data_IF_539484141120
#
_entry.id   IF_539484141120
#
_cell.length_a   1.000
_cell.length_b   1.000
_cell.length_c   1.000
_cell.angle_alpha   90.00
_cell.angle_beta   90.00
_cell.angle_gamma   90.00
#
_symmetry.space_group_name_H-M   'P 1'
#
loop_
_entity.id
_entity.type
_entity.pdbx_description
1 polymer ?
#
# COMPACT_ATOMS: atom_id res chain seq x y z
N UNK A 1 2.70 2.46 -21.14
CA UNK A 1 1.60 2.43 -20.43
C UNK A 1 1.91 1.69 -18.80
N UNK A 2 1.18 0.21 -20.07
CA UNK A 2 0.51 -1.01 -19.23
C UNK A 2 1.88 -1.71 -18.84
N UNK A 3 3.36 -1.95 -19.43
CA UNK A 3 4.55 -2.16 -18.61
C UNK A 3 4.75 -1.36 -17.37
N UNK A 4 4.21 -0.37 -17.18
CA UNK A 4 4.75 0.18 -15.78
C UNK A 4 3.64 0.13 -14.89
N UNK A 5 1.93 -0.23 -15.34
CA UNK A 5 1.10 -0.83 -14.45
C UNK A 5 1.13 -2.27 -14.38
N UNK A 6 1.89 -2.52 -15.21
CA UNK A 6 1.74 -4.37 -14.99
C UNK A 6 3.46 -4.87 -13.64
N UNK A 7 4.40 -3.77 -13.53
CA UNK A 7 5.13 -3.83 -12.75
C UNK A 7 4.69 -3.60 -11.52
N UNK A 8 3.80 -2.19 -11.75
CA UNK A 8 3.47 -1.77 -10.26
C UNK A 8 2.20 -3.21 -9.89
N UNK A 9 1.56 -3.87 -10.34
CA UNK A 9 0.41 -4.22 -9.58
C UNK A 9 1.22 -5.87 -9.12
N UNK A 10 2.89 -5.98 -9.74
CA UNK A 10 3.26 -7.06 -9.50
C UNK A 10 4.08 -6.58 -8.00
N UNK A 11 4.44 -5.34 -7.57
CA UNK A 11 4.82 -4.94 -6.30
C UNK A 11 3.44 -4.43 -6.00
N UNK A 12 2.31 -4.80 -5.86
CA UNK A 12 1.24 -4.86 -4.92
C UNK A 12 0.84 -5.89 -5.03
N UNK A 13 1.38 -7.02 -5.67
CA UNK A 13 0.97 -8.79 -5.23
C UNK A 13 2.07 -8.89 -4.08
N UNK A 14 3.47 -8.70 -4.28
CA UNK A 14 4.57 -8.96 -2.91
C UNK A 14 4.16 -8.01 -1.93
N UNK A 15 3.48 -6.93 -1.91
CA UNK A 15 3.16 -6.18 -1.25
C UNK A 15 2.13 -6.71 0.21
N UNK A 16 1.26 -6.88 -0.99
CA UNK A 16 -0.03 -8.16 0.13
C UNK A 16 0.51 -9.48 0.82
N UNK A 17 0.88 -9.96 0.19
CA UNK A 17 1.90 -11.30 0.68
C UNK A 17 2.98 -10.63 1.89
N UNK A 18 3.64 -10.03 1.51
CA UNK A 18 4.63 -8.97 2.93
C UNK A 18 3.77 -9.09 4.05
N UNK A 19 2.31 -8.27 3.55
CA UNK A 19 1.60 -7.60 4.81
C UNK A 19 0.97 -9.07 5.45
N UNK A 20 0.36 -9.59 4.52
CA UNK A 20 -0.03 -11.24 5.55
C UNK A 20 0.78 -12.13 6.38
N UNK A 21 2.15 -12.36 6.27
CA UNK A 21 3.19 -13.00 6.32
C UNK A 21 3.50 -11.79 7.28
N UNK A 22 4.02 -10.63 7.70
CA UNK A 22 4.53 -10.06 8.76
C UNK A 22 3.18 -10.05 9.64
N UNK A 23 1.83 -9.89 9.14
CA UNK A 23 0.61 -9.97 9.82
C UNK A 23 0.32 -10.95 11.08
N UNK A 24 0.31 -11.87 10.05
CA UNK A 24 0.40 -13.88 10.75
C UNK A 24 1.21 -13.97 11.54
N UNK A 25 2.75 -13.57 11.88
CA UNK A 25 3.65 -13.84 12.21
C UNK A 25 3.59 -12.87 13.59
N UNK A 26 2.91 -11.65 13.62
CA UNK A 26 2.09 -11.10 14.87
C UNK A 26 1.52 -11.41 15.53
N UNK A 27 -0.10 -11.69 14.98
CA UNK A 27 -0.50 -12.38 15.98
C UNK A 27 -0.57 -13.44 16.45
N UNK A 28 0.11 -14.72 15.25
CA UNK A 28 0.04 -15.92 15.49
C UNK A 28 1.48 -16.81 16.21
N UNK A 29 2.60 -16.00 15.89
CA UNK A 29 3.71 -16.35 16.94
C UNK A 29 3.80 -15.43 17.89
N UNK A 30 3.25 -13.96 17.46
CA UNK A 30 4.05 -13.44 18.88
C UNK A 30 2.57 -13.28 19.46
N UNK A 31 2.15 -13.31 19.40
CA UNK A 31 0.52 -13.10 20.14
C UNK A 31 -0.11 -11.69 20.30
N UNK A 32 0.62 -10.88 19.71
CA UNK A 32 -0.05 -9.29 19.56
C UNK A 32 -1.16 -8.96 19.37
N UNK A 33 -1.91 -7.89 19.74
CA UNK A 33 -3.41 -7.39 18.97
C UNK A 33 -3.36 -7.03 17.85
N UNK A 34 -4.46 -7.53 16.98
CA UNK A 34 -4.70 -7.27 15.54
C UNK A 34 -3.93 -5.97 15.36
N UNK A 35 -5.07 -5.01 15.94
CA UNK A 35 -4.70 -3.48 15.80
C UNK A 35 -3.48 -2.76 15.83
N UNK A 36 -2.25 -3.76 16.62
CA UNK A 36 -1.08 -3.44 16.20
C UNK A 36 -0.39 -3.68 15.15
N UNK A 37 -0.23 -5.41 15.13
CA UNK A 37 0.17 -6.53 13.96
C UNK A 37 -0.14 -5.86 12.87
N UNK A 38 -1.53 -5.24 12.19
CA UNK A 38 -2.18 -4.43 11.27
C UNK A 38 -1.36 -3.34 11.01
N UNK A 39 -1.05 -2.48 12.34
CA UNK A 39 0.09 -1.38 11.45
C UNK A 39 1.11 -1.59 11.50
N UNK A 40 2.00 -2.73 12.13
CA UNK A 40 3.17 -2.92 11.99
C UNK A 40 3.20 -3.42 10.23
N UNK A 41 2.43 -4.84 10.17
CA UNK A 41 2.38 -4.94 8.60
C UNK A 41 2.21 -4.41 7.72
N UNK A 42 1.24 -2.97 7.88
CA UNK A 42 1.51 -2.00 6.94
C UNK A 42 2.64 -1.02 6.60
N UNK A 43 3.22 -0.73 7.47
CA UNK A 43 4.33 -0.17 7.73
C UNK A 43 5.81 -0.91 6.98
N UNK A 44 5.54 -2.16 7.25
CA UNK A 44 6.88 -2.53 6.32
C UNK A 44 6.26 -3.06 4.85
N UNK A 45 4.96 -3.36 4.66
CA UNK A 45 4.75 -3.43 3.20
C UNK A 45 4.90 -1.85 1.91
N UNK A 46 4.20 -0.83 2.75
CA UNK A 46 3.85 0.24 2.24
C UNK A 46 5.98 0.89 1.95
N UNK A 47 6.68 0.91 2.71
CA UNK A 47 7.67 1.00 2.77
C UNK A 47 8.72 0.00 1.74
N UNK A 48 8.35 -1.28 1.54
CA UNK A 48 8.64 -2.47 0.84
C UNK A 48 8.28 -1.95 -0.72
N UNK A 49 6.82 -1.54 -0.82
CA UNK A 49 6.00 -1.03 -2.35
C UNK A 49 6.59 0.19 -2.65
N UNK A 50 7.32 1.07 -1.45
CA UNK A 50 7.63 2.55 -1.89
C UNK A 50 9.13 2.20 -2.59
N UNK A 51 10.34 1.28 -1.92
CA UNK A 51 11.29 1.17 -2.65
C UNK A 51 10.90 0.21 -3.62
N UNK A 52 10.80 -0.59 -4.01
CA UNK A 52 10.03 -1.61 -5.29
C UNK A 52 9.51 -0.49 -6.26
N UNK A 53 8.66 0.56 -5.65
CA UNK A 53 7.90 1.07 -6.84
C UNK A 53 8.99 1.96 -7.33
N UNK A 54 9.79 2.96 -6.81
CA UNK A 54 11.18 3.64 -7.21
C UNK A 54 12.08 2.69 -7.84
N UNK A 55 12.34 1.47 -7.29
CA UNK A 55 13.63 1.12 -8.54
C UNK A 55 12.68 0.19 -9.65
N UNK A 56 11.76 -0.81 -9.29
CA UNK A 56 11.18 -1.88 -10.06
C UNK A 56 10.92 -0.89 -11.48
N UNK A 57 9.54 -0.07 -10.78
CA UNK A 57 8.30 0.62 -11.47
C UNK A 57 8.88 2.00 -12.59
N UNK A 58 8.91 2.70 -12.07
CA UNK A 58 9.11 4.13 -12.25
C UNK A 58 10.83 4.45 -12.67
N UNK A 59 11.33 3.23 -12.01
CA UNK A 59 13.01 4.11 -11.93
C UNK A 59 13.35 5.46 -11.75
N UNK A 60 13.13 5.53 -10.58
CA UNK A 60 13.20 7.15 -10.39
C UNK A 60 13.89 7.15 -9.10
N UNK A 61 14.30 8.03 -8.27
CA UNK A 61 15.21 8.16 -6.84
C UNK A 61 14.39 8.03 -5.43
N UNK A 62 14.47 7.08 -4.80
CA UNK A 62 13.93 7.12 -3.45
C UNK A 62 14.20 8.45 -2.99
N UNK A 63 13.44 9.23 -2.90
CA UNK A 63 13.67 10.49 -1.75
C UNK A 63 12.58 10.04 -0.14
N UNK A 64 13.33 11.03 0.35
CA UNK A 64 12.50 11.05 2.17
C UNK A 64 11.27 11.88 1.54
N UNK A 65 10.81 13.03 0.62
CA UNK A 65 9.90 13.32 0.75
C UNK A 65 8.61 12.47 -0.09
N UNK A 66 9.08 12.01 -1.13
CA UNK A 66 8.45 10.99 -1.47
C UNK A 66 7.95 10.08 -1.02
N UNK A 67 8.48 9.49 0.07
CA UNK A 67 8.33 7.97 1.05
C UNK A 67 7.24 8.64 2.17
N UNK A 68 7.35 9.93 2.41
CA UNK A 68 6.60 10.78 3.71
C UNK A 68 4.94 10.72 3.06
N UNK A 69 5.10 11.68 1.46
CA UNK A 69 4.12 11.77 0.44
C UNK A 69 2.92 10.42 0.31
N UNK A 70 4.02 9.34 -0.21
CA UNK A 70 3.31 8.61 -0.26
C UNK A 70 3.06 6.97 0.63
N UNK A 71 3.33 6.81 1.96
CA UNK A 71 2.80 6.02 3.11
C UNK A 71 1.72 7.12 3.65
N UNK A 72 1.94 7.66 3.84
CA UNK A 72 0.52 9.29 4.36
C UNK A 72 -0.72 9.18 3.13
N UNK A 73 -0.31 9.35 2.02
CA UNK A 73 -1.34 9.11 1.26
C UNK A 73 -1.96 7.19 1.58
N UNK A 74 -0.89 6.85 1.30
CA UNK A 74 -1.48 5.38 1.69
C UNK A 74 -2.30 4.89 2.79
N UNK A 75 -2.06 5.16 3.97
CA UNK A 75 -1.99 5.12 5.42
C UNK A 75 -3.74 5.78 5.12
N UNK A 76 -3.50 7.23 4.67
CA UNK A 76 -4.70 7.91 4.57
C UNK A 76 -6.21 7.42 3.95
N UNK A 77 -5.92 7.37 2.60
CA UNK A 77 -6.64 5.80 1.87
C UNK A 77 -7.04 4.58 2.50
N UNK A 78 -6.37 3.95 3.13
CA UNK A 78 -6.86 2.76 4.02
C UNK A 78 -8.10 2.73 5.43
N UNK A 79 -7.14 4.28 5.78
CA UNK A 79 -8.00 4.81 7.09
C UNK A 79 -9.42 5.19 6.62
N UNK A 80 -9.52 5.84 5.43
CA UNK A 80 -10.97 6.19 4.68
C UNK A 80 -11.89 5.36 4.09
N UNK A 81 -11.23 4.26 4.06
CA UNK A 81 -11.61 3.48 3.00
C UNK A 81 -12.12 2.27 4.08
N UNK A 82 -11.41 2.05 5.34
CA UNK A 82 -12.33 1.26 6.56
C UNK A 82 -13.33 2.41 7.09
N UNK A 83 -12.62 3.35 7.60
CA UNK A 83 -14.17 4.14 7.86
C UNK A 83 -15.24 4.47 7.52
N UNK A 84 -15.32 4.24 6.12
CA UNK A 84 -16.83 4.48 5.52
C UNK A 84 -17.24 3.10 5.08
N UNK A 85 -16.55 1.70 5.57
CA UNK A 85 -16.88 0.40 5.53
C UNK A 85 -17.75 0.34 6.74
N UNK A 86 -17.15 0.65 7.71
CA UNK A 86 -17.43 0.27 9.08
C UNK A 86 -18.86 1.05 9.21
N UNK A 87 -18.64 2.51 8.58
CA UNK A 87 -19.99 3.28 9.03
C UNK A 87 -21.17 2.30 7.79
N UNK A 88 -20.88 2.43 6.54
CA UNK A 88 -22.11 1.18 6.05
C UNK A 88 -21.88 0.00 6.29
N UNK A 89 -21.42 -0.63 7.60
CA UNK A 89 -21.43 -1.82 7.31
C UNK A 89 -21.16 -3.10 6.20
N UNK A 90 -20.39 -2.60 5.58
CA UNK A 90 -19.98 -3.16 4.49
C UNK A 90 -19.37 -4.65 4.87
N UNK A 91 -19.61 -5.98 3.94
CA UNK A 91 -18.76 -6.97 4.14
C UNK A 91 -17.35 -6.85 4.01
N UNK A 92 -16.70 -7.61 5.08
CA UNK A 92 -15.02 -7.13 5.04
C UNK A 92 -14.72 -7.23 3.53
N UNK A 93 -15.22 -8.64 2.77
CA UNK A 93 -14.79 -9.01 1.58
C UNK A 93 -14.65 -7.79 0.34
N UNK A 94 -15.78 -7.35 0.48
CA UNK A 94 -16.48 -5.94 -0.07
C UNK A 94 -15.05 -4.83 -0.07
N UNK A 95 -15.19 -4.78 1.15
CA UNK A 95 -13.68 -3.58 1.79
C UNK A 95 -12.81 -3.91 0.98
N UNK A 96 -12.38 -5.13 0.81
CA UNK A 96 -10.61 -5.91 0.57
C UNK A 96 -11.05 -5.51 -1.21
N UNK A 97 -12.28 -6.11 -1.62
CA UNK A 97 -11.86 -5.85 -3.53
C UNK A 97 -12.26 -4.10 -3.76
N UNK A 98 -13.00 -3.70 -2.85
CA UNK A 98 -12.95 -1.81 -3.57
C UNK A 98 -11.69 -1.32 -3.34
N UNK A 99 -11.15 -1.20 -1.52
CA UNK A 99 -10.09 -0.83 -1.47
C UNK A 99 -8.90 -1.13 -2.35
N UNK A 100 -8.55 -2.66 -2.57
CA UNK A 100 -7.97 -3.27 -3.37
C UNK A 100 -7.60 -2.38 -4.72
N UNK A 101 -9.30 -1.99 -5.20
CA UNK A 101 -8.97 -1.83 -6.44
C UNK A 101 -8.93 0.00 -6.36
N UNK A 102 -9.20 0.48 -5.48
CA UNK A 102 -9.10 2.42 -5.49
C UNK A 102 -7.74 2.35 -5.30
N UNK A 103 -7.19 1.79 -4.48
CA UNK A 103 -5.60 1.92 -3.69
C UNK A 103 -4.90 1.48 -5.02
N UNK A 104 -5.10 0.63 -5.78
CA UNK A 104 -4.46 0.30 -7.05
C UNK A 104 -4.36 1.68 -8.14
N UNK A 105 -5.66 1.83 -8.48
CA UNK A 105 -5.72 2.87 -9.37
C UNK A 105 -5.04 4.44 -8.81
N UNK A 106 -6.01 4.47 -7.91
CA UNK A 106 -5.55 6.15 -7.43
C UNK A 106 -3.75 6.53 -6.79
N UNK A 107 -3.27 5.07 -6.60
CA UNK A 107 -1.59 4.72 -5.73
C UNK A 107 -0.98 4.74 -7.03
N UNK A 108 -0.89 4.37 -8.16
CA UNK A 108 -0.38 4.24 -9.08
C UNK A 108 -0.42 5.83 -9.93
N UNK A 109 -1.64 6.24 -10.09
CA UNK A 109 -1.71 7.66 -10.39
C UNK A 109 -1.03 8.61 -9.54
N UNK A 110 -1.24 8.72 -8.36
CA UNK A 110 -0.35 9.74 -7.22
C UNK A 110 1.08 8.97 -7.41
N UNK A 111 1.53 8.06 -7.30
CA UNK A 111 2.86 7.67 -7.34
C UNK A 111 3.89 7.78 -8.78
N UNK A 112 2.79 8.01 -9.72
CA UNK A 112 3.48 8.60 -11.34
C UNK A 112 3.59 10.09 -11.10
N UNK A 113 2.63 10.72 -10.66
CA UNK A 113 2.50 12.27 -11.02
C UNK A 113 2.83 13.05 -9.75
N UNK A 114 3.05 12.13 -8.27
CA UNK A 114 3.01 13.37 -7.23
C UNK A 114 4.50 12.68 -7.00
N UNK A 115 4.53 11.31 -6.73
CA UNK A 115 5.39 10.99 -5.77
C UNK A 115 6.83 11.05 -6.52
N UNK A 116 7.07 9.96 -7.42
CA UNK A 116 8.26 9.80 -8.38
C UNK A 116 8.14 10.83 -9.81
N UNK A 117 7.21 12.22 -10.00
CA UNK A 117 7.10 12.83 -10.98
C UNK A 117 8.82 13.23 -11.46
N UNK A 118 9.00 13.16 -12.28
CA UNK A 118 10.47 13.37 -13.04
C UNK A 118 10.40 14.78 -13.09
N UNK A 119 11.45 15.33 -12.61
CA UNK A 119 11.82 16.43 -12.88
C UNK A 119 12.27 17.06 -14.07
N UNK A 120 11.67 17.40 -15.20
CA UNK A 120 12.67 17.96 -16.32
C UNK A 120 13.22 18.54 -15.86
#
# INVERSE_FOLDING_TARGET
MIKLLSRYISVGIVNTALHWAVFGIMVYIMKNDQAVSNVVAFLCAVTFSFFANAKFTFNAKATSRGYILFVGFMGLLSFISGQISDRFSISPLITLIEFSSISLVCGFVYSKFVVFRDPK
#
